data_IF_070230970001
#
_entry.id   IF_070230970001
#
_cell.length_a   1.000
_cell.length_b   1.000
_cell.length_c   1.000
_cell.angle_alpha   90.00
_cell.angle_beta   90.00
_cell.angle_gamma   90.00
#
_symmetry.space_group_name_H-M   'P 1'
#
loop_
_entity.id
_entity.type
_entity.pdbx_description
1 polymer ?
#
# COMPACT_ATOMS: atom_id res chain seq x y z
N UNK A 1 4.07 42.46 71.78
CA UNK A 1 5.17 42.39 70.84
C UNK A 1 5.33 41.45 70.08
N UNK A 2 4.33 41.45 69.08
CA UNK A 2 4.25 40.47 67.75
C UNK A 2 4.77 40.72 66.52
N UNK A 3 5.99 39.73 66.11
CA UNK A 3 5.97 39.95 64.79
C UNK A 3 6.00 39.23 63.95
N UNK A 4 4.93 39.64 62.61
CA UNK A 4 4.41 39.26 62.12
C UNK A 4 5.59 38.65 60.94
N UNK A 5 5.67 37.30 60.75
CA UNK A 5 6.68 36.95 59.22
C UNK A 5 5.96 36.78 58.23
N UNK A 6 6.65 37.48 57.17
CA UNK A 6 5.95 37.80 55.84
C UNK A 6 6.47 36.51 54.97
N UNK A 7 5.78 35.29 54.88
CA UNK A 7 6.73 34.48 54.20
C UNK A 7 6.37 35.25 52.64
N UNK A 8 7.98 34.48 52.37
CA UNK A 8 8.13 34.62 50.90
C UNK A 8 7.24 33.88 49.93
N UNK A 9 6.34 34.45 49.18
CA UNK A 9 5.77 33.99 48.25
C UNK A 9 6.12 34.44 46.73
N UNK A 10 7.38 33.75 45.95
CA UNK A 10 8.38 33.98 44.72
C UNK A 10 8.68 33.13 44.44
N UNK A 11 8.90 31.89 44.57
CA UNK A 11 9.43 31.02 43.79
C UNK A 11 8.43 30.02 42.95
N UNK A 12 7.11 30.04 43.31
CA UNK A 12 6.31 29.07 42.63
C UNK A 12 6.17 29.43 40.89
N UNK A 13 6.54 30.42 40.68
CA UNK A 13 5.86 30.92 39.28
C UNK A 13 6.50 30.73 37.46
N UNK A 14 7.92 30.34 38.06
CA UNK A 14 8.92 29.60 37.17
C UNK A 14 8.81 28.39 37.04
N UNK A 15 8.24 27.76 37.92
CA UNK A 15 7.95 25.80 37.17
C UNK A 15 6.72 26.06 35.93
N UNK A 16 5.59 26.63 36.13
CA UNK A 16 4.59 26.19 35.51
C UNK A 16 5.07 27.09 34.38
N UNK A 17 5.27 28.17 33.95
CA UNK A 17 6.24 29.10 32.54
C UNK A 17 6.92 27.94 32.17
N UNK A 18 7.63 27.18 32.62
CA UNK A 18 8.80 25.89 31.52
C UNK A 18 7.86 24.77 31.43
N UNK A 19 6.75 24.85 31.85
CA UNK A 19 6.15 23.72 32.15
C UNK A 19 5.37 23.86 30.92
N UNK A 20 4.59 24.69 30.70
CA UNK A 20 3.64 25.26 29.62
C UNK A 20 4.14 25.62 27.93
N UNK A 21 5.99 26.43 28.30
CA UNK A 21 6.54 26.20 27.29
C UNK A 21 7.72 24.96 26.44
N UNK A 22 7.25 24.16 27.51
CA UNK A 22 7.99 22.99 26.98
C UNK A 22 6.94 21.79 26.04
N UNK A 23 5.34 22.19 27.20
CA UNK A 23 4.21 21.58 26.16
C UNK A 23 3.89 21.92 24.36
N UNK A 24 3.94 23.81 24.53
CA UNK A 24 3.63 24.40 23.43
C UNK A 24 5.26 23.53 22.28
N UNK A 25 5.85 23.53 23.16
CA UNK A 25 7.04 22.98 21.60
C UNK A 25 6.95 21.46 21.59
N UNK A 26 6.35 21.22 22.14
CA UNK A 26 6.56 19.44 22.18
C UNK A 26 5.23 19.64 21.02
N UNK A 27 3.98 20.19 21.51
CA UNK A 27 2.96 20.03 20.59
C UNK A 27 3.00 20.41 19.33
N UNK A 28 3.66 22.16 18.79
CA UNK A 28 4.51 22.30 17.63
C UNK A 28 5.20 21.09 16.88
N UNK A 29 6.29 20.70 17.59
CA UNK A 29 7.00 19.61 17.08
C UNK A 29 6.35 18.54 16.20
N UNK A 30 4.97 18.01 17.55
CA UNK A 30 3.91 16.67 16.75
C UNK A 30 3.48 17.31 15.26
N UNK A 31 2.73 19.08 15.54
CA UNK A 31 2.31 19.33 14.67
C UNK A 31 2.68 19.02 12.67
N UNK A 32 4.54 19.81 12.94
CA UNK A 32 5.68 19.86 12.23
C UNK A 32 6.01 18.42 11.42
N UNK A 33 6.05 17.41 12.44
CA UNK A 33 5.89 16.01 11.99
C UNK A 33 4.92 15.69 11.57
N UNK A 34 4.11 15.81 12.07
CA UNK A 34 2.80 14.89 11.18
C UNK A 34 2.28 16.22 9.37
N UNK A 35 3.09 17.07 9.33
CA UNK A 35 2.91 17.63 8.13
C UNK A 35 3.69 17.44 6.97
N UNK A 36 4.69 16.94 7.67
CA UNK A 36 6.20 16.32 7.18
C UNK A 36 5.62 15.30 6.47
N UNK A 37 5.25 14.04 7.40
CA UNK A 37 4.56 13.01 7.14
C UNK A 37 3.77 12.66 6.01
N UNK A 38 2.58 13.93 6.41
CA UNK A 38 1.60 14.21 4.92
C UNK A 38 2.51 14.40 3.97
N UNK A 39 3.16 15.01 3.68
CA UNK A 39 3.86 15.71 2.15
C UNK A 39 4.60 14.58 1.58
N UNK A 40 5.34 13.57 2.71
CA UNK A 40 6.30 12.76 2.12
C UNK A 40 5.12 11.22 1.45
N UNK A 41 3.86 11.35 2.64
CA UNK A 41 2.99 10.29 1.50
C UNK A 41 2.81 10.66 0.56
N UNK A 42 2.19 12.08 0.10
CA UNK A 42 2.08 12.75 -0.98
C UNK A 42 2.50 12.90 -1.73
N UNK A 43 3.72 13.17 -1.94
CA UNK A 43 5.09 12.89 -2.66
C UNK A 43 5.22 11.64 -3.49
N UNK A 44 5.26 10.24 -2.55
CA UNK A 44 5.43 9.17 -2.90
C UNK A 44 4.34 8.79 -3.82
N UNK A 45 2.78 9.29 -3.73
CA UNK A 45 1.51 8.99 -4.67
C UNK A 45 1.99 9.61 -6.03
N UNK A 46 2.53 11.30 -5.85
CA UNK A 46 3.05 11.37 -7.35
C UNK A 46 3.99 10.55 -7.83
N UNK A 47 4.75 10.68 -7.27
CA UNK A 47 6.27 9.72 -7.82
C UNK A 47 5.68 8.51 -8.23
N UNK A 48 4.82 7.77 -7.94
CA UNK A 48 4.06 6.50 -8.40
C UNK A 48 3.52 6.75 -10.14
N UNK A 49 2.42 7.83 -10.35
CA UNK A 49 1.95 8.38 -11.59
C UNK A 49 2.90 8.24 -12.10
N UNK A 50 4.35 8.58 -12.38
CA UNK A 50 5.10 9.06 -13.39
C UNK A 50 5.40 7.90 -13.68
N UNK A 51 5.43 6.74 -12.82
CA UNK A 51 6.45 5.47 -13.70
C UNK A 51 5.31 4.45 -14.44
N UNK A 52 4.10 4.61 -14.11
CA UNK A 52 3.21 4.07 -15.04
C UNK A 52 2.58 4.99 -15.70
N UNK A 53 3.14 5.57 -16.68
CA UNK A 53 2.21 6.55 -17.95
C UNK A 53 0.80 5.42 -18.32
N UNK A 54 -0.18 5.04 -17.80
CA UNK A 54 -1.43 4.55 -18.22
C UNK A 54 -1.25 4.54 -19.96
N UNK A 55 -1.10 3.37 -20.46
CA UNK A 55 -0.68 2.95 -21.84
C UNK A 55 -2.15 3.10 -21.99
N UNK A 56 -2.32 4.43 -22.61
CA UNK A 56 -3.69 5.17 -23.70
C UNK A 56 -3.58 4.75 -24.80
N UNK A 57 -3.57 3.58 -25.19
CA UNK A 57 -3.78 3.12 -27.04
C UNK A 57 -3.55 1.57 -27.02
N UNK A 58 -4.40 0.94 -25.90
CA UNK A 58 -4.56 -0.31 -26.03
C UNK A 58 -6.12 0.04 -27.04
N UNK A 59 -6.39 -0.12 -28.19
CA UNK A 59 -7.32 -0.34 -28.88
C UNK A 59 -7.88 -1.58 -29.44
N UNK A 60 -8.41 -2.47 -27.90
CA UNK A 60 -8.29 -3.76 -28.31
C UNK A 60 -9.19 -3.84 -29.62
N UNK A 61 -9.12 -4.02 -30.53
CA UNK A 61 -9.72 -5.00 -31.63
C UNK A 61 -9.67 -6.40 -30.77
N UNK A 62 -11.15 -6.00 -30.22
CA UNK A 62 -11.55 -7.59 -29.91
C UNK A 62 -12.03 -8.29 -31.59
N UNK A 63 -11.15 -8.97 -32.39
CA UNK A 63 -11.46 -9.77 -33.68
C UNK A 63 -12.23 -11.14 -31.96
N UNK A 64 -13.64 -10.88 -32.88
CA UNK A 64 -14.48 -12.20 -32.34
C UNK A 64 -12.96 -13.45 -33.36
N UNK A 65 -12.95 -14.60 -32.25
CA UNK A 65 -11.96 -15.33 -32.58
C UNK A 65 -13.65 -16.43 -32.46
N UNK A 66 -14.77 -17.13 -32.93
CA UNK A 66 -15.03 -18.33 -33.18
C UNK A 66 -14.42 -19.21 -32.95
N UNK A 67 -14.21 -20.31 -32.24
CA UNK A 67 -13.35 -21.01 -31.84
C UNK A 67 -13.81 -22.41 -31.25
N UNK A 68 -14.59 -22.95 -31.57
CA UNK A 68 -15.24 -24.34 -31.73
C UNK A 68 -14.18 -25.36 -30.71
N UNK A 69 -13.42 -25.45 -29.86
CA UNK A 69 -13.25 -26.44 -28.49
C UNK A 69 -13.56 -27.47 -28.43
N UNK A 70 -14.11 -28.36 -29.29
CA UNK A 70 -14.13 -29.81 -29.09
C UNK A 70 -12.98 -30.22 -28.21
N UNK A 71 -13.58 -30.58 -26.83
CA UNK A 71 -12.80 -31.29 -25.75
C UNK A 71 -11.94 -32.60 -26.45
N UNK A 72 -10.68 -32.26 -25.81
CA UNK A 72 -10.18 -33.80 -25.81
C UNK A 72 -9.62 -33.49 -24.86
N UNK A 73 -9.85 -34.69 -23.66
CA UNK A 73 -9.31 -34.91 -22.04
C UNK A 73 -7.45 -34.86 -21.74
N UNK A 74 -7.02 -34.41 -21.24
CA UNK A 74 -5.60 -35.04 -21.44
C UNK A 74 -4.88 -34.64 -19.55
N UNK A 75 -3.97 -35.35 -19.07
CA UNK A 75 -3.91 -35.87 -17.85
C UNK A 75 -3.35 -35.63 -16.84
N UNK A 76 -4.15 -35.69 -15.29
CA UNK A 76 -3.32 -35.25 -14.04
C UNK A 76 -1.58 -35.69 -14.10
N UNK A 77 -0.77 -35.36 -13.91
CA UNK A 77 0.19 -35.40 -13.67
C UNK A 77 0.62 -35.67 -11.99
N UNK A 78 0.35 -37.36 -11.74
CA UNK A 78 0.53 -37.45 -10.47
C UNK A 78 2.56 -37.50 -10.10
N UNK A 79 2.60 -36.33 -9.43
CA UNK A 79 4.21 -36.51 -9.18
C UNK A 79 3.97 -37.11 -7.79
N UNK A 80 4.91 -38.20 -7.76
CA UNK A 80 5.41 -38.88 -7.09
C UNK A 80 6.75 -38.31 -6.01
N UNK A 81 6.07 -37.97 -4.89
CA UNK A 81 6.91 -37.65 -3.81
C UNK A 81 7.54 -38.81 -2.88
N UNK A 82 8.35 -39.79 -3.52
CA UNK A 82 9.08 -40.96 -2.84
C UNK A 82 10.38 -40.03 -2.48
N UNK A 83 10.88 -40.17 -1.03
CA UNK A 83 12.10 -39.71 -1.28
C UNK A 83 13.72 -40.36 -1.49
N UNK A 84 14.61 -40.06 -1.83
CA UNK A 84 15.63 -40.20 -1.75
C UNK A 84 16.82 -38.98 -1.45
N UNK A 85 17.58 -39.36 0.01
CA UNK A 85 18.70 -38.73 0.35
C UNK A 85 19.24 -37.27 -0.35
N UNK A 86 19.76 -36.65 0.97
CA UNK A 86 20.39 -35.42 0.71
C UNK A 86 21.86 -35.47 1.08
N UNK A 87 22.70 -35.68 -0.39
CA UNK A 87 24.14 -35.72 -0.08
C UNK A 87 24.83 -35.10 -1.31
N UNK A 88 24.44 -35.80 -2.72
CA UNK A 88 25.28 -35.26 -3.62
C UNK A 88 24.70 -34.34 -4.77
N UNK A 89 23.27 -33.48 -4.57
CA UNK A 89 23.12 -32.51 -5.50
C UNK A 89 23.75 -30.86 -5.06
N UNK A 90 25.11 -30.64 -3.79
CA UNK A 90 25.79 -29.87 -4.18
C UNK A 90 27.02 -29.93 -5.18
N UNK A 91 27.25 -31.06 -5.85
CA UNK A 91 28.50 -30.78 -6.64
C UNK A 91 28.03 -30.15 -7.93
N UNK A 92 26.45 -30.29 -8.36
CA UNK A 92 26.10 -29.99 -9.84
C UNK A 92 25.86 -28.31 -10.36
N UNK A 93 26.02 -27.09 -8.72
CA UNK A 93 26.13 -25.62 -9.10
C UNK A 93 27.23 -25.05 -8.87
N UNK A 94 28.02 -26.03 -9.00
CA UNK A 94 29.66 -25.05 -9.13
C UNK A 94 30.33 -24.48 -10.84
N UNK A 95 28.87 -24.77 -11.87
CA UNK A 95 29.69 -24.63 -12.91
C UNK A 95 29.08 -23.75 -13.72
N UNK A 96 28.58 -22.39 -13.23
CA UNK A 96 27.68 -21.21 -14.00
C UNK A 96 29.00 -20.33 -14.02
N UNK A 97 29.15 -20.03 -14.98
CA UNK A 97 30.48 -19.73 -16.23
C UNK A 97 29.78 -18.28 -15.93
N UNK A 98 30.11 -17.05 -15.12
CA UNK A 98 29.63 -15.68 -15.57
C UNK A 98 30.11 -14.68 -16.94
N UNK A 99 29.04 -15.66 -18.09
CA UNK A 99 28.78 -14.15 -18.83
C UNK A 99 28.08 -14.51 -19.29
N UNK A 100 27.68 -12.58 -19.19
CA UNK A 100 26.09 -11.74 -19.73
C UNK A 100 25.08 -11.16 -18.81
N UNK A 101 25.11 -10.20 -18.27
CA UNK A 101 24.67 -9.39 -17.25
C UNK A 101 23.17 -9.10 -18.03
N UNK A 102 23.42 -9.06 -19.37
CA UNK A 102 22.00 -8.59 -19.76
C UNK A 102 20.72 -9.49 -19.89
N UNK A 103 20.93 -11.11 -19.54
CA UNK A 103 19.45 -11.32 -19.63
C UNK A 103 19.17 -11.91 -17.90
N UNK A 104 19.01 -10.93 -17.29
CA UNK A 104 18.85 -10.44 -15.97
C UNK A 104 17.63 -9.65 -15.63
N UNK A 105 16.97 -9.29 -16.45
CA UNK A 105 16.28 -8.32 -16.50
C UNK A 105 14.31 -8.56 -17.10
N UNK A 106 14.52 -9.81 -17.12
CA UNK A 106 13.05 -10.64 -18.06
C UNK A 106 11.79 -11.44 -16.61
N UNK A 107 12.93 -11.22 -15.48
CA UNK A 107 12.04 -12.38 -14.51
C UNK A 107 11.21 -11.30 -13.57
N UNK A 108 10.00 -11.33 -14.09
CA UNK A 108 9.10 -10.91 -12.75
C UNK A 108 8.51 -9.37 -13.08
N UNK A 109 7.92 -9.17 -14.15
CA UNK A 109 6.59 -8.56 -14.17
C UNK A 109 5.49 -10.07 -13.19
N UNK A 110 6.13 -9.79 -11.65
CA UNK A 110 5.03 -10.65 -11.25
C UNK A 110 3.52 -9.81 -11.31
N UNK A 111 2.92 -10.13 -11.99
CA UNK A 111 1.12 -10.06 -12.05
C UNK A 111 0.72 -9.98 -10.25
N UNK A 112 1.20 -8.87 -9.87
CA UNK A 112 1.03 -8.91 -8.57
C UNK A 112 -1.05 -8.86 -8.59
N UNK A 113 -1.53 -9.83 -8.46
CA UNK A 113 -3.10 -9.69 -8.52
C UNK A 113 -3.74 -8.70 -7.93
N UNK A 114 -4.12 -7.80 -8.91
CA UNK A 114 -4.77 -6.51 -8.84
C UNK A 114 -6.01 -7.06 -7.69
N UNK A 115 -6.21 -6.99 -5.93
CA UNK A 115 -7.03 -7.45 -5.30
C UNK A 115 -7.08 -6.42 -4.47
N UNK A 116 -8.58 -6.75 -4.06
CA UNK A 116 -9.04 -5.49 -2.97
C UNK A 116 -8.48 -5.40 -1.54
N UNK A 117 -7.81 -4.69 -1.46
CA UNK A 117 -7.23 -4.52 -0.28
C UNK A 117 -7.50 -4.62 0.98
N UNK A 118 -9.32 -4.93 0.88
CA UNK A 118 -9.38 -5.32 2.38
C UNK A 118 -10.16 -6.51 2.43
N UNK A 119 -10.52 -7.03 1.57
CA UNK A 119 -10.73 -8.60 1.10
C UNK A 119 -9.93 -9.72 1.20
N UNK A 120 -8.68 -8.98 0.54
CA UNK A 120 -7.50 -10.08 -0.40
C UNK A 120 -8.10 -10.58 -1.21
N UNK A 121 -9.59 -10.10 -2.02
CA UNK A 121 -9.47 -11.11 -3.06
C UNK A 121 -9.59 -10.28 -4.66
N UNK A 122 -8.91 -11.27 -5.54
CA UNK A 122 -8.83 -10.48 -6.73
C UNK A 122 -9.77 -10.22 -7.21
N UNK A 123 -10.21 -9.26 -7.99
CA UNK A 123 -11.75 -8.81 -8.85
C UNK A 123 -11.34 -9.61 -10.15
N UNK A 124 -12.77 -9.55 -10.34
CA UNK A 124 -12.66 -10.04 -11.04
C UNK A 124 -12.46 -9.52 -12.76
N UNK A 125 -13.06 -10.34 -13.84
CA UNK A 125 -12.90 -9.67 -15.18
C UNK A 125 -14.04 -8.83 -15.30
N UNK A 126 -14.23 -7.84 -15.50
CA UNK A 126 -15.43 -6.80 -15.92
C UNK A 126 -16.22 -6.00 -14.42
N UNK A 127 -15.75 -6.56 -13.31
CA UNK A 127 -16.50 -6.15 -12.08
C UNK A 127 -16.04 -4.43 -12.03
N UNK A 128 -16.68 -3.60 -11.06
CA UNK A 128 -16.98 -2.23 -11.38
C UNK A 128 -15.84 -1.99 -9.95
N UNK A 129 -14.74 -1.35 -10.61
CA UNK A 129 -13.87 -1.27 -9.09
C UNK A 129 -13.88 0.61 -9.17
N UNK A 130 -13.34 0.67 -7.99
CA UNK A 130 -13.56 2.24 -7.18
C UNK A 130 -12.26 2.56 -6.81
N UNK A 131 -11.85 3.73 -7.87
CA UNK A 131 -9.94 3.67 -7.94
C UNK A 131 -10.17 4.89 -6.23
N UNK A 132 -9.45 4.71 -5.91
CA UNK A 132 -8.09 5.97 -4.86
C UNK A 132 -7.50 6.49 -5.38
N UNK A 133 -7.20 7.60 -4.99
CA UNK A 133 -6.14 8.61 -5.55
C UNK A 133 -4.39 8.15 -5.55
N UNK A 134 -4.25 7.19 -4.61
CA UNK A 134 -3.35 6.21 -4.62
C UNK A 134 -2.99 5.09 -5.48
N UNK A 135 -3.85 5.15 -6.33
CA UNK A 135 -3.70 3.71 -7.38
C UNK A 135 -4.69 2.33 -6.87
N UNK A 136 -4.73 2.49 -5.81
CA UNK A 136 -5.25 0.87 -5.29
C UNK A 136 -7.04 1.27 -5.40
N UNK A 137 -7.14 -0.20 -5.64
CA UNK A 137 -9.24 0.18 -6.25
C UNK A 137 -9.90 -0.56 -4.91
N UNK A 138 -10.89 -0.65 -5.12
CA UNK A 138 -12.14 -0.81 -4.11
C UNK A 138 -12.99 -1.63 -4.96
N UNK A 139 -13.60 -2.55 -3.67
CA UNK A 139 -15.06 -2.58 -4.24
C UNK A 139 -16.08 -1.91 -3.91
N UNK A 140 -17.27 -2.26 -4.36
CA UNK A 140 -18.38 -1.16 -3.46
C UNK A 140 -18.62 -1.57 -2.67
N UNK A 141 -18.65 -3.15 -2.24
CA UNK A 141 -18.92 -3.48 -0.89
C UNK A 141 -17.67 -3.00 0.33
N UNK A 142 -16.78 -3.09 -0.18
CA UNK A 142 -15.39 -2.37 0.61
C UNK A 142 -15.32 -1.14 1.09
N UNK A 143 -15.79 -0.17 -0.41
CA UNK A 143 -16.09 1.10 -0.01
C UNK A 143 -17.36 1.77 1.16
N UNK A 144 -18.59 0.95 0.82
CA UNK A 144 -19.56 0.14 2.38
C UNK A 144 -19.22 0.33 3.09
N UNK A 145 -17.98 -0.75 3.89
CA UNK A 145 -17.16 -1.04 4.78
C UNK A 145 -16.14 0.01 5.02
N UNK A 146 -15.64 0.87 4.40
CA UNK A 146 -14.88 1.89 4.27
C UNK A 146 -15.51 2.99 5.07
N UNK A 147 -16.78 3.29 4.24
CA UNK A 147 -17.69 4.48 5.28
C UNK A 147 -18.49 4.23 6.37
N UNK A 148 -18.64 2.74 6.45
CA UNK A 148 -19.31 2.88 8.05
C UNK A 148 -17.88 2.13 9.18
N UNK A 149 -16.71 2.02 9.14
CA UNK A 149 -15.47 1.29 10.08
C UNK A 149 -14.45 2.67 9.95
N UNK A 150 -13.89 3.49 8.41
CA UNK A 150 -12.68 3.83 8.56
C UNK A 150 -13.36 5.38 7.65
N UNK A 151 -14.52 5.86 7.79
CA UNK A 151 -14.80 7.39 7.78
C UNK A 151 -14.87 7.55 6.34
N UNK A 152 -14.58 6.46 5.63
CA UNK A 152 -14.86 6.65 4.23
C UNK A 152 -13.44 7.24 3.57
N UNK A 153 -12.54 6.62 3.93
CA UNK A 153 -10.76 7.01 4.08
C UNK A 153 -10.24 5.37 3.63
N UNK A 154 -9.24 5.60 2.26
CA UNK A 154 -8.52 4.87 1.92
C UNK A 154 -7.71 4.32 3.09
N UNK A 155 -7.71 3.19 2.99
CA UNK A 155 -6.52 2.23 4.17
C UNK A 155 -5.52 3.06 4.45
N UNK A 156 -4.26 3.37 3.17
CA UNK A 156 -3.46 3.16 3.10
C UNK A 156 -2.90 4.69 2.52
N UNK A 157 -3.66 5.66 2.01
CA UNK A 157 -2.89 6.64 1.39
C UNK A 157 -4.26 7.92 2.30
N UNK A 158 -5.39 7.28 3.43
CA UNK A 158 -6.44 8.57 3.91
C UNK A 158 -6.81 8.86 3.16
N UNK A 159 -7.12 9.30 1.97
CA UNK A 159 -7.80 9.94 1.02
C UNK A 159 -9.56 9.30 1.48
N UNK A 160 -10.40 10.58 0.79
CA UNK A 160 -11.73 9.93 0.54
C UNK A 160 -11.95 8.75 -0.48
N UNK A 161 -12.51 8.22 -0.59
CA UNK A 161 -12.58 7.23 -1.55
C UNK A 161 -14.19 7.35 -1.90
N UNK A 162 -14.73 7.27 -3.24
CA UNK A 162 -15.86 7.40 -3.60
C UNK A 162 -16.93 8.78 -3.49
N UNK A 163 -16.17 9.95 -3.91
CA UNK A 163 -16.78 11.19 -3.66
C UNK A 163 -16.98 12.12 -4.65
N UNK A 164 -17.10 11.15 -6.05
CA UNK A 164 -17.80 11.53 -6.98
C UNK A 164 -18.56 11.48 -7.59
N UNK A 165 -19.98 11.49 -6.43
CA UNK A 165 -21.32 11.58 -6.89
C UNK A 165 -22.23 13.13 -6.16
N UNK A 166 -21.37 14.29 -6.40
CA UNK A 166 -21.53 15.42 -5.80
C UNK A 166 -21.50 16.40 -7.81
N UNK A 167 -21.86 16.00 -8.36
CA UNK A 167 -21.44 16.70 -10.35
C UNK A 167 -22.55 16.38 -10.88
N UNK A 168 -23.99 16.66 -10.21
CA UNK A 168 -25.22 16.77 -11.00
C UNK A 168 -25.57 18.22 -11.28
#
# INVERSE_FOLDING_TARGET
>A
MQRFALRRSGEGGSIAVQSLLFTAIALALAVLAYMIYRLIVTARCRAQEIRHPVSGDQDIAIERMDSDNSGEASPSVFVDMRGERPAEALAALAGFSAEDPSTALSIVEEDIPYADPIDGMPFKSGEPVIPCVCGLAYREESIKWLRDYHGGSCIYCGALVGSSEDRS
#
